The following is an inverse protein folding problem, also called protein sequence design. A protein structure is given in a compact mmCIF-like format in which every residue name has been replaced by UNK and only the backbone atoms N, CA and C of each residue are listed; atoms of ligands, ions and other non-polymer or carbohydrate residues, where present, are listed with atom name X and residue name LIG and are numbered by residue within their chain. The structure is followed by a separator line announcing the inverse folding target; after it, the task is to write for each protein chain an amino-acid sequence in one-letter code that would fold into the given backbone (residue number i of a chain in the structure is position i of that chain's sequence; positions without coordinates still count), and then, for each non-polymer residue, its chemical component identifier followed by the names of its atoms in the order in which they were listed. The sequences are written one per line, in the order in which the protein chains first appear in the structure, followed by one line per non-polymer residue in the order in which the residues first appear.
data_IF_515825149851
#
_entry.id   IF_515825149851
#
_cell.length_a   1.000
_cell.length_b   1.000
_cell.length_c   1.000
_cell.angle_alpha   90.00
_cell.angle_beta   90.00
_cell.angle_gamma   90.00
#
_symmetry.space_group_name_H-M   'P 1'
#
loop_
_entity.id
_entity.type
_entity.pdbx_description
1 polymer ?
#
# COMPACT_ATOMS: atom_id res chain seq x y z
N UNK A 1 2.97 49.17 18.64
CA UNK A 1 3.64 48.00 17.62
C UNK A 1 2.44 47.51 16.97
N UNK A 2 2.27 48.20 16.36
CA UNK A 2 0.95 47.25 15.09
C UNK A 2 1.60 46.47 14.32
N UNK A 3 1.11 44.90 14.56
CA UNK A 3 1.61 43.71 14.25
C UNK A 3 0.85 43.90 12.65
N UNK A 4 1.42 44.57 11.70
CA UNK A 4 0.89 43.96 10.11
C UNK A 4 0.87 42.96 10.04
N UNK A 5 -0.24 41.63 9.98
CA UNK A 5 -0.92 40.87 9.46
C UNK A 5 -0.39 40.96 7.84
N UNK A 6 0.74 40.55 7.37
CA UNK A 6 1.23 40.32 6.14
C UNK A 6 0.19 39.74 5.29
N UNK A 7 -0.91 40.04 4.65
CA UNK A 7 -1.54 38.68 3.85
C UNK A 7 -1.51 38.56 2.31
N UNK A 8 -0.87 37.39 2.73
CA UNK A 8 -0.41 37.08 1.20
C UNK A 8 -1.66 37.03 -0.40
N UNK A 9 -0.96 37.99 -1.01
CA UNK A 9 -1.36 38.16 -2.41
C UNK A 9 -2.29 36.44 -3.10
N UNK A 10 -3.00 36.74 -3.86
CA UNK A 10 -3.18 35.44 -4.86
C UNK A 10 -1.73 34.44 -5.54
N UNK A 11 -0.68 35.21 -5.81
CA UNK A 11 0.67 34.90 -6.58
C UNK A 11 1.27 33.87 -5.45
N UNK A 12 1.65 34.78 -4.36
CA UNK A 12 2.12 34.33 -3.19
C UNK A 12 1.23 33.09 -2.28
N UNK A 13 0.10 32.62 -2.16
CA UNK A 13 -0.58 32.19 -1.99
C UNK A 13 -0.20 30.62 -2.74
N UNK A 14 -0.25 30.77 -4.15
CA UNK A 14 0.08 29.59 -4.85
C UNK A 14 1.29 29.48 -5.40
N UNK A 15 2.61 30.20 -4.77
CA UNK A 15 3.56 29.83 -4.78
C UNK A 15 4.23 29.00 -3.79
N UNK A 16 3.53 29.58 -2.26
CA UNK A 16 3.68 29.32 -0.79
C UNK A 16 2.91 27.76 -0.58
N UNK A 17 1.31 27.08 -1.87
CA UNK A 17 1.23 26.00 -1.83
C UNK A 17 1.75 25.31 -2.83
N UNK A 18 2.23 25.42 -3.74
CA UNK A 18 3.35 24.72 -4.79
C UNK A 18 4.46 24.32 -3.75
N UNK A 19 5.23 24.55 -3.10
CA UNK A 19 6.10 24.68 -1.79
C UNK A 19 5.80 23.61 -1.30
N UNK A 20 4.66 23.53 -0.76
CA UNK A 20 4.29 22.91 0.24
C UNK A 20 4.00 21.29 -0.43
N UNK A 21 3.50 21.31 -1.49
CA UNK A 21 3.57 20.11 -2.52
C UNK A 21 4.21 19.73 -2.40
N UNK A 22 5.35 20.10 -3.20
CA UNK A 22 7.30 19.85 -3.00
C UNK A 22 6.99 19.04 -1.85
N UNK A 23 6.96 20.12 -0.88
CA UNK A 23 7.47 19.33 0.54
C UNK A 23 6.98 18.04 0.90
N UNK A 24 5.36 17.97 0.78
CA UNK A 24 4.36 17.05 1.16
C UNK A 24 5.25 15.80 -0.08
N UNK A 25 5.44 15.85 -1.52
CA UNK A 25 5.96 14.61 -2.08
C UNK A 25 7.06 13.77 -1.95
N UNK A 26 8.48 14.81 -1.64
CA UNK A 26 9.49 14.86 -0.89
C UNK A 26 9.81 13.91 0.01
N UNK A 27 8.51 13.62 1.02
CA UNK A 27 8.24 12.68 2.08
C UNK A 27 7.07 11.64 1.68
N UNK A 28 6.82 11.65 0.65
CA UNK A 28 5.78 10.81 0.13
C UNK A 28 6.61 9.80 -0.30
N UNK A 29 7.69 9.98 -1.38
CA UNK A 29 8.63 9.21 -1.96
C UNK A 29 9.87 8.87 -1.16
N UNK A 30 9.37 9.08 -0.01
CA UNK A 30 10.88 8.00 0.77
C UNK A 30 11.02 6.90 0.56
N UNK A 31 12.10 5.96 0.14
CA UNK A 31 12.06 4.94 -0.12
C UNK A 31 11.86 3.79 1.19
N UNK A 32 10.89 2.86 0.87
CA UNK A 32 10.17 2.26 2.04
C UNK A 32 12.05 1.00 1.92
N UNK A 33 11.89 0.21 3.69
CA UNK A 33 12.56 -0.44 3.69
C UNK A 33 12.40 -1.57 2.61
N UNK A 34 13.59 -2.41 2.38
CA UNK A 34 13.61 -3.38 0.56
C UNK A 34 12.59 -4.85 1.58
N UNK A 35 12.74 -4.91 2.66
CA UNK A 35 12.71 -6.37 3.32
C UNK A 35 10.60 -5.87 3.41
N UNK A 36 10.19 -5.03 3.20
CA UNK A 36 8.67 -4.69 3.54
C UNK A 36 7.74 -5.30 2.43
N UNK A 37 8.19 -4.81 1.25
CA UNK A 37 7.53 -5.42 -0.33
C UNK A 37 7.72 -6.97 0.19
N UNK A 38 8.26 -8.07 0.02
CA UNK A 38 7.97 -9.30 0.19
C UNK A 38 6.92 -9.83 1.03
N UNK A 39 7.63 -9.13 2.25
CA UNK A 39 6.21 -9.38 3.81
C UNK A 39 5.08 -9.01 3.29
N UNK A 40 4.87 -7.67 3.38
CA UNK A 40 3.30 -7.25 2.45
C UNK A 40 3.01 -7.96 1.40
N UNK A 41 3.73 -8.62 0.58
CA UNK A 41 3.19 -9.54 -0.81
C UNK A 41 2.87 -11.09 0.06
N UNK A 42 3.77 -11.68 0.86
CA UNK A 42 3.65 -12.68 1.41
C UNK A 42 1.91 -12.74 2.21
N UNK A 43 2.14 -11.05 3.25
CA UNK A 43 0.72 -10.96 3.79
C UNK A 43 -0.50 -10.89 2.95
N UNK A 44 -0.49 -10.56 1.56
CA UNK A 44 -1.29 -10.16 0.83
C UNK A 44 -1.69 -11.84 0.47
N UNK A 45 -0.87 -12.33 -0.16
CA UNK A 45 -0.97 -13.71 -0.87
C UNK A 45 -1.61 -14.91 0.53
N UNK A 46 -0.92 -14.50 1.55
CA UNK A 46 -1.61 -15.87 2.71
C UNK A 46 -2.98 -14.93 3.15
N UNK A 47 -3.48 -13.89 3.24
CA UNK A 47 -4.40 -13.23 3.32
C UNK A 47 -5.48 -13.37 2.04
N UNK A 48 -5.37 -13.74 1.16
CA UNK A 48 -6.16 -13.98 -0.06
C UNK A 48 -6.37 -15.88 0.23
N UNK A 49 -5.50 -16.45 0.58
CA UNK A 49 -5.39 -17.64 0.68
C UNK A 49 -6.60 -18.00 1.82
N UNK A 50 -6.53 -17.27 2.74
CA UNK A 50 -7.62 -17.49 4.00
C UNK A 50 -9.45 -18.05 3.20
N UNK A 51 -9.79 -17.39 2.42
CA UNK A 51 -10.67 -17.83 1.46
C UNK A 51 -10.70 -19.48 0.94
N UNK A 52 -9.77 -20.23 1.17
CA UNK A 52 -9.65 -21.56 0.62
C UNK A 52 -10.26 -22.24 1.36
N UNK A 53 -10.10 -21.89 3.27
CA UNK A 53 -10.47 -22.26 4.89
C UNK A 53 -12.20 -22.45 4.66
N UNK A 54 -13.06 -22.00 3.91
CA UNK A 54 -14.26 -21.92 3.99
C UNK A 54 -14.60 -21.16 5.35
N UNK A 55 -15.30 -21.91 6.25
CA UNK A 55 -15.97 -21.28 7.58
C UNK A 55 -14.60 -21.19 8.35
N UNK A 56 -13.30 -21.68 8.56
CA UNK A 56 -12.14 -21.52 9.43
C UNK A 56 -11.37 -20.60 8.77
N UNK A 57 -11.79 -19.65 7.54
CA UNK A 57 -10.94 -18.95 6.79
C UNK A 57 -11.12 -17.31 8.04
N UNK A 58 -11.86 -17.20 8.86
CA UNK A 58 -11.86 -15.95 9.21
C UNK A 58 -11.36 -15.39 10.13
N UNK A 59 -10.40 -16.14 11.51
CA UNK A 59 -9.98 -15.87 12.35
C UNK A 59 -8.52 -15.49 11.73
N UNK A 60 -7.79 -16.70 10.62
CA UNK A 60 -6.78 -16.44 9.98
C UNK A 60 -6.77 -14.69 9.01
N UNK A 61 -7.87 -14.50 8.51
CA UNK A 61 -8.28 -13.40 7.73
C UNK A 61 -7.75 -11.99 8.49
N UNK A 62 -8.61 -12.32 9.68
CA UNK A 62 -8.20 -11.61 10.98
C UNK A 62 -6.57 -11.17 11.42
N UNK A 63 -6.20 -12.10 11.88
CA UNK A 63 -4.92 -12.36 12.19
C UNK A 63 -3.88 -11.51 11.01
N UNK A 64 -4.15 -12.06 9.39
CA UNK A 64 -3.70 -11.32 8.29
C UNK A 64 -3.62 -10.54 8.04
N UNK A 65 -4.61 -9.79 8.24
CA UNK A 65 -5.05 -8.54 8.35
C UNK A 65 -4.19 -7.58 9.54
N UNK A 66 -4.57 -8.34 10.55
CA UNK A 66 -3.53 -7.43 11.79
C UNK A 66 -2.23 -7.04 11.67
N UNK A 67 -1.40 -8.78 11.29
CA UNK A 67 -0.43 -8.40 11.20
C UNK A 67 0.32 -7.46 9.69
N UNK A 68 -0.59 -7.56 8.42
CA UNK A 68 -0.48 -6.35 7.29
C UNK A 68 -0.27 -5.36 8.17
N UNK A 69 -0.99 -4.41 8.91
CA UNK A 69 -1.29 -3.42 9.46
C UNK A 69 -0.52 -2.89 10.36
N UNK A 70 -0.30 -4.13 11.04
CA UNK A 70 0.59 -3.39 12.34
C UNK A 70 2.61 -3.31 11.93
N UNK A 71 2.29 -3.84 10.47
CA UNK A 71 3.81 -4.35 10.19
C UNK A 71 4.35 -2.97 9.28
N UNK A 72 2.78 -2.53 8.57
CA UNK A 72 2.87 -1.12 7.70
C UNK A 72 3.00 -0.15 8.32
N UNK A 73 1.86 0.15 9.76
CA UNK A 73 2.48 1.18 10.74
C UNK A 73 3.90 1.22 11.77
N UNK A 74 3.90 0.28 11.92
CA UNK A 74 5.37 -0.07 12.62
C UNK A 74 6.57 0.35 11.76
N UNK A 75 6.56 -0.46 10.05
CA UNK A 75 7.40 0.74 9.21
C UNK A 75 7.56 2.27 9.23
N UNK A 76 6.49 2.69 8.95
CA UNK A 76 6.09 4.13 8.90
C UNK A 76 6.14 4.93 10.00
N UNK A 77 5.87 4.06 11.17
CA UNK A 77 6.71 4.93 12.58
C UNK A 77 8.26 5.30 12.14
N UNK A 78 9.07 3.90 11.74
CA UNK A 78 10.46 4.04 11.86
C UNK A 78 10.87 4.62 10.70
N UNK A 79 10.12 5.15 9.57
CA UNK A 79 10.36 5.87 8.36
C UNK A 79 9.83 7.62 8.97
N UNK A 80 9.61 7.99 10.06
CA UNK A 80 9.12 9.32 10.30
C UNK A 80 7.33 9.11 9.86
N UNK A 81 6.63 8.33 8.92
CA UNK A 81 5.96 8.92 7.25
C UNK A 81 4.73 7.20 7.99
N UNK A 82 3.77 7.79 9.53
CA UNK A 82 3.09 5.92 9.62
C UNK A 82 1.83 6.07 8.38
N UNK A 83 1.11 7.26 7.90
CA UNK A 83 0.31 7.18 7.40
C UNK A 83 0.64 7.56 5.51
N UNK A 84 1.48 7.62 5.33
CA UNK A 84 2.12 8.57 3.64
C UNK A 84 2.00 7.30 3.01
N UNK A 85 1.24 7.73 1.53
CA UNK A 85 1.08 6.73 0.70
C UNK A 85 2.25 7.41 -0.65
N UNK A 86 2.24 6.58 -0.94
CA UNK A 86 2.85 6.43 -2.32
C UNK A 86 2.38 7.54 -3.34
N UNK A 87 3.30 8.30 -3.93
CA UNK A 87 2.50 8.78 -5.15
C UNK A 87 2.25 8.17 -6.65
N UNK A 88 3.30 7.23 -7.16
CA UNK A 88 3.19 6.42 -8.44
C UNK A 88 2.04 6.09 -8.49
N UNK A 89 1.42 6.31 -9.55
CA UNK A 89 0.11 5.52 -10.11
C UNK A 89 0.44 4.14 -11.20
N UNK A 90 1.27 3.73 -10.97
CA UNK A 90 1.73 2.37 -11.25
C UNK A 90 2.18 1.54 -10.48
N UNK A 91 2.62 1.89 -9.14
CA UNK A 91 2.54 1.27 -7.61
C UNK A 91 0.97 1.48 -7.61
N UNK A 92 0.21 2.17 -7.52
CA UNK A 92 -1.26 1.98 -7.43
C UNK A 92 -2.09 1.45 -7.79
N UNK A 93 -2.00 1.31 -9.21
CA UNK A 93 -2.82 0.46 -9.97
C UNK A 93 -2.65 -0.91 -9.47
N UNK A 94 -0.94 -1.32 -9.12
CA UNK A 94 -0.57 -2.85 -8.87
C UNK A 94 -0.95 -3.03 -7.57
N UNK A 95 -1.14 -2.33 -6.77
CA UNK A 95 -1.45 -2.56 -5.07
C UNK A 95 -3.25 -2.95 -5.34
N UNK A 96 -4.15 -1.72 -6.74
CA UNK A 96 -5.49 -2.12 -6.61
C UNK A 96 -5.75 -3.39 -7.39
N UNK A 97 -5.03 -3.86 -8.26
CA UNK A 97 -5.13 -5.07 -8.87
C UNK A 97 -4.87 -6.61 -8.04
N UNK A 98 -3.71 -6.06 -6.97
CA UNK A 98 -3.68 -7.18 -6.10
C UNK A 98 -5.02 -7.42 -4.71
N UNK A 99 -5.69 -5.99 -4.79
CA UNK A 99 -6.91 -5.97 -3.89
C UNK A 99 -8.04 -6.33 -4.56
N UNK A 100 -7.81 -6.70 -6.21
CA UNK A 100 -9.04 -6.88 -7.11
C UNK A 100 -8.46 -8.38 -6.82
N UNK A 101 -7.58 -8.99 -7.16
CA UNK A 101 -7.07 -10.45 -6.61
C UNK A 101 -8.28 -11.09 -5.51
N UNK A 102 -7.81 -10.37 -4.53
CA UNK A 102 -8.29 -10.77 -2.81
C UNK A 102 -9.81 -10.47 -3.44
N UNK A 103 -10.78 -9.58 -3.35
CA UNK A 103 -11.83 -9.08 -3.69
C UNK A 103 -12.86 -10.95 -4.44
N UNK A 104 -11.92 -10.91 -5.56
CA UNK A 104 -12.02 -12.02 -6.37
C UNK A 104 -12.07 -13.46 -5.38
N UNK A 105 -11.29 -14.01 -4.95
CA UNK A 105 -11.08 -14.66 -4.39
C UNK A 105 -12.10 -15.39 -3.01
N UNK A 106 -12.59 -13.99 -2.90
CA UNK A 106 -14.03 -13.78 -1.98
C UNK A 106 -15.35 -14.52 -2.58
N UNK A 107 -15.05 -13.91 -3.56
CA UNK A 107 -16.35 -13.98 -4.58
C UNK A 107 -16.42 -15.29 -5.50
N UNK A 108 -15.25 -15.93 -5.71
CA UNK A 108 -14.99 -16.91 -6.32
C UNK A 108 -15.02 -18.18 -4.72
N UNK A 109 -14.98 -18.14 -3.89
CA UNK A 109 -14.98 -18.75 -2.40
C UNK A 109 -16.55 -19.09 -2.02
N UNK A 110 -17.56 -17.80 -2.46
CA UNK A 110 -19.06 -18.00 -1.95
C UNK A 110 -19.81 -18.69 -3.17
N UNK A 111 -19.35 -18.18 -4.40
CA UNK A 111 -20.08 -18.90 -5.71
C UNK A 111 -20.17 -20.03 -6.21
N UNK A 112 -18.37 -20.67 -5.79
CA UNK A 112 -18.30 -21.85 -6.18
C UNK A 112 -17.56 -23.09 -5.65
N UNK A 113 -17.40 -22.61 -4.50
CA UNK A 113 -16.27 -24.01 -3.59
C UNK A 113 -15.06 -24.36 -4.40
N UNK A 114 -14.62 -23.84 -4.83
CA UNK A 114 -13.31 -24.19 -6.09
C UNK A 114 -13.01 -23.63 -5.30
N UNK A 115 -11.97 -24.51 -4.66
CA UNK A 115 -10.54 -24.07 -4.29
C UNK A 115 -8.91 -23.65 -4.81
N UNK A 116 -8.78 -23.91 -5.86
CA UNK A 116 -7.80 -23.73 -7.00
C UNK A 116 -7.55 -22.86 -7.43
N UNK A 117 -8.87 -21.45 -8.10
CA UNK A 117 -8.67 -20.71 -8.33
C UNK A 117 -8.20 -19.20 -7.13
N UNK A 118 -9.04 -19.52 -6.02
CA UNK A 118 -7.96 -19.18 -5.04
C UNK A 118 -6.58 -19.06 -4.54
N UNK A 119 -6.18 -20.11 -4.77
CA UNK A 119 -4.77 -20.46 -5.49
C UNK A 119 -4.03 -19.71 -5.72
N UNK A 120 -4.26 -19.67 -7.49
CA UNK A 120 -3.82 -18.79 -8.18
C UNK A 120 -4.53 -17.43 -7.71
N UNK A 121 -4.95 -16.83 -7.67
CA UNK A 121 -5.21 -15.11 -7.34
C UNK A 121 -4.74 -15.03 -5.81
N UNK A 122 -4.17 -15.80 -5.05
CA UNK A 122 -3.14 -15.53 -3.69
C UNK A 122 -2.02 -14.87 -4.78
N UNK A 123 -1.25 -15.91 -5.64
CA UNK A 123 -0.01 -16.13 -6.30
C UNK A 123 0.20 -14.93 -7.12
N UNK A 124 -1.40 -14.46 -7.61
CA UNK A 124 -1.32 -13.36 -8.84
C UNK A 124 -1.16 -12.03 -7.53
N UNK A 125 -2.01 -11.99 -6.65
CA UNK A 125 -2.05 -11.00 -5.63
C UNK A 125 -0.67 -10.96 -4.88
N UNK A 126 -0.02 -11.71 -4.75
CA UNK A 126 1.45 -11.24 -4.22
C UNK A 126 2.74 -11.07 -5.27
N UNK A 127 2.26 -11.39 -6.45
CA UNK A 127 3.26 -11.10 -7.79
C UNK A 127 2.64 -9.91 -8.18
N UNK A 128 1.83 -8.91 -7.75
CA UNK A 128 1.23 -8.02 -8.45
C UNK A 128 2.21 -6.49 -7.66
N UNK A 129 1.88 -7.11 -5.87
CA UNK A 129 2.06 -6.30 -4.95
C UNK A 129 3.86 -6.25 -4.94
N UNK A 130 4.62 -7.60 -5.31
CA UNK A 130 5.84 -7.21 -5.39
C UNK A 130 6.63 -7.07 -6.58
N UNK A 131 5.68 -6.73 -7.84
CA UNK A 131 5.88 -6.24 -9.28
C UNK A 131 5.42 -4.42 -9.06
N UNK A 132 4.89 -3.99 -8.04
CA UNK A 132 4.76 -2.95 -7.57
C UNK A 132 5.63 -2.58 -6.77
N UNK A 133 6.34 -3.24 -5.72
CA UNK A 133 7.25 -2.64 -4.97
C UNK A 133 8.61 -2.34 -6.18
N UNK A 134 9.13 -2.89 -6.31
CA UNK A 134 9.33 -2.77 -7.57
C UNK A 134 9.52 -1.73 -8.60
N UNK A 135 8.42 -1.00 -9.11
CA UNK A 135 8.00 -0.09 -9.35
C UNK A 135 8.55 1.41 -8.25
N UNK A 136 7.76 0.95 -7.09
CA UNK A 136 7.71 2.41 -6.56
C UNK A 136 9.50 2.42 -5.89
N UNK A 137 9.88 1.34 -5.96
CA UNK A 137 12.15 1.65 -5.57
C UNK A 137 12.29 2.24 -6.89
N UNK A 138 11.84 1.81 -7.99
CA UNK A 138 12.92 2.77 -8.89
C UNK A 138 12.18 4.36 -9.03
N UNK A 139 10.63 4.20 -8.61
CA UNK A 139 10.74 5.88 -8.95
C UNK A 139 11.07 6.77 -7.71
N UNK A 140 11.16 5.98 -6.37
CA UNK A 140 11.94 6.79 -5.28
C UNK A 140 13.45 6.75 -5.25
N UNK A 141 13.95 6.32 -6.43
CA UNK A 141 15.53 6.04 -6.68
C UNK A 141 16.44 5.39 -5.64
N UNK A 142 15.61 4.22 -4.87
CA UNK A 142 16.50 3.54 -4.35
C UNK A 142 17.68 2.65 -5.19
N UNK A 143 18.74 2.76 -4.13
CA UNK A 143 20.09 1.99 -5.02
C UNK A 143 19.29 0.87 -5.00
N UNK A 144 19.64 -0.52 -5.63
CA UNK A 144 19.24 -1.72 -6.77
C UNK A 144 19.74 -2.65 -5.51
#
# INVERSE_FOLDING_TARGET
MENNVHVPNPAEAREALADIDTAQRAVRDTPWPTWLYPVNALLLGAMTLTFALGDDGFVPLLATSAALTAINVLAGYRMGTPFTLPTSRAFLALVGATIACLLSAFVVAELTGRTWPIVVLAVAAATFYLAGGVVHRRSTGAPR
#
